data_IF_682999073105
#
_entry.id   IF_682999073105
#
_cell.length_a   1.000
_cell.length_b   1.000
_cell.length_c   1.000
_cell.angle_alpha   90.00
_cell.angle_beta   90.00
_cell.angle_gamma   90.00
#
_symmetry.space_group_name_H-M   'P 1'
#
loop_
_entity.id
_entity.type
_entity.pdbx_description
1 polymer ?
#
# COMPACT_ATOMS: atom_id res chain seq x y z
N UNK A 1 25.35 -2.93 19.99
CA UNK A 1 24.59 -3.16 18.78
C UNK A 1 24.00 -4.91 19.32
N UNK A 2 22.88 -4.98 19.09
CA UNK A 2 22.63 -6.46 19.19
C UNK A 2 23.15 -7.65 18.43
N UNK A 3 23.41 -8.88 19.78
CA UNK A 3 23.99 -10.03 18.57
C UNK A 3 22.78 -10.59 17.96
N UNK A 4 21.79 -10.61 18.37
CA UNK A 4 19.87 -11.39 17.74
C UNK A 4 19.48 -9.96 17.61
N UNK A 5 18.24 -9.69 16.24
CA UNK A 5 17.59 -9.18 15.91
C UNK A 5 16.20 -9.64 15.62
N UNK A 6 15.40 -9.80 16.17
CA UNK A 6 13.69 -10.64 15.67
C UNK A 6 12.95 -9.91 15.10
N UNK A 7 12.59 -9.81 13.76
CA UNK A 7 11.89 -9.22 12.93
C UNK A 7 10.19 -10.08 13.07
N UNK A 8 9.47 -9.17 12.85
CA UNK A 8 7.93 -9.31 12.93
C UNK A 8 7.24 -9.43 11.73
N UNK A 9 6.96 -10.46 11.12
CA UNK A 9 5.84 -10.38 10.35
C UNK A 9 4.65 -11.10 9.68
N UNK A 10 3.72 -11.11 9.23
CA UNK A 10 2.55 -11.68 9.08
C UNK A 10 3.22 -13.18 8.65
N UNK A 11 2.44 -14.42 8.06
CA UNK A 11 2.47 -15.46 7.63
C UNK A 11 2.14 -15.79 5.93
N UNK A 12 1.86 -15.31 5.51
CA UNK A 12 1.40 -14.78 4.38
C UNK A 12 2.93 -14.85 2.95
N UNK A 13 2.88 -15.46 1.73
CA UNK A 13 4.03 -15.81 0.92
C UNK A 13 4.80 -14.77 0.89
N UNK A 14 4.15 -13.20 0.87
CA UNK A 14 4.49 -11.94 0.27
C UNK A 14 5.08 -11.33 1.54
N UNK A 15 4.49 -11.54 2.46
CA UNK A 15 4.72 -11.28 4.15
C UNK A 15 6.40 -11.68 4.38
N UNK A 16 6.36 -12.73 4.15
CA UNK A 16 7.77 -13.88 4.13
C UNK A 16 8.81 -13.08 3.40
N UNK A 17 8.45 -13.01 2.40
CA UNK A 17 9.62 -12.86 1.18
C UNK A 17 10.25 -11.17 1.87
N UNK A 18 9.04 -10.38 2.40
CA UNK A 18 9.37 -8.62 2.69
C UNK A 18 10.47 -8.96 3.74
N UNK A 19 9.68 -9.83 4.64
CA UNK A 19 10.87 -9.76 5.91
C UNK A 19 12.16 -10.56 5.44
N UNK A 20 12.26 -11.64 4.97
CA UNK A 20 13.44 -12.44 4.52
C UNK A 20 14.07 -10.95 3.38
N UNK A 21 13.69 -10.09 2.66
CA UNK A 21 14.31 -9.20 2.20
C UNK A 21 15.38 -8.40 2.85
N UNK A 22 14.30 -7.55 3.85
CA UNK A 22 14.84 -6.87 4.76
C UNK A 22 16.29 -7.66 5.41
N UNK A 23 15.98 -8.70 5.94
CA UNK A 23 17.04 -10.11 6.76
C UNK A 23 18.41 -9.54 6.02
N UNK A 24 18.47 -10.03 4.35
CA UNK A 24 19.51 -10.34 3.90
C UNK A 24 19.29 -8.83 3.72
N UNK A 25 19.45 -7.85 3.92
CA UNK A 25 19.95 -6.44 3.75
C UNK A 25 20.44 -6.35 5.20
N UNK A 26 20.00 -6.23 6.36
CA UNK A 26 20.35 -6.13 7.27
C UNK A 26 21.79 -7.15 7.63
N UNK A 27 21.79 -9.07 7.44
CA UNK A 27 22.95 -9.77 7.10
C UNK A 27 24.20 -8.97 6.04
N UNK A 28 23.88 -8.70 5.32
CA UNK A 28 24.82 -7.93 4.01
C UNK A 28 25.44 -7.40 4.47
N UNK A 29 25.19 -6.18 5.44
CA UNK A 29 25.74 -4.83 6.04
C UNK A 29 26.28 -4.70 7.05
N UNK A 30 25.44 -6.03 8.47
CA UNK A 30 25.93 -6.56 9.87
C UNK A 30 26.07 -8.27 9.88
N UNK A 31 27.30 -8.57 9.33
CA UNK A 31 27.53 -9.59 8.77
C UNK A 31 27.55 -10.73 10.24
N UNK A 32 27.94 -10.26 11.83
CA UNK A 32 27.84 -10.54 12.57
C UNK A 32 26.84 -10.91 13.82
N UNK A 33 25.58 -10.02 13.29
CA UNK A 33 24.16 -10.12 13.88
C UNK A 33 23.50 -11.43 13.15
N UNK A 34 22.73 -12.04 14.24
CA UNK A 34 22.09 -13.19 13.71
C UNK A 34 20.85 -12.26 13.70
N UNK A 35 19.88 -12.79 12.67
CA UNK A 35 18.73 -12.33 12.72
C UNK A 35 17.69 -13.19 12.42
N UNK A 36 16.92 -13.53 13.23
CA UNK A 36 15.64 -14.45 13.35
C UNK A 36 14.21 -13.92 13.51
N UNK A 37 13.49 -14.72 12.40
CA UNK A 37 11.98 -14.31 11.92
C UNK A 37 10.85 -15.01 12.54
N UNK A 38 10.38 -13.76 13.17
CA UNK A 38 8.67 -14.01 13.88
C UNK A 38 7.45 -14.22 13.32
N UNK A 39 7.19 -15.22 13.34
CA UNK A 39 5.58 -15.09 12.22
C UNK A 39 4.30 -14.66 13.45
N UNK A 40 3.37 -14.06 13.19
CA UNK A 40 2.71 -13.18 14.42
C UNK A 40 1.07 -13.30 13.09
N UNK A 41 0.23 -14.09 13.97
CA UNK A 41 -1.09 -14.06 13.30
C UNK A 41 -2.20 -13.05 13.48
N UNK A 42 -2.23 -12.20 12.96
CA UNK A 42 -2.90 -11.19 13.20
C UNK A 42 -4.78 -11.32 12.78
N UNK A 43 -5.47 -10.65 13.32
CA UNK A 43 -7.05 -10.75 13.25
C UNK A 43 -7.30 -10.49 11.94
N UNK A 44 -6.92 -9.69 11.00
CA UNK A 44 -6.67 -9.58 9.09
C UNK A 44 -6.74 -10.90 8.91
N UNK A 45 -5.63 -11.88 9.10
CA UNK A 45 -5.56 -13.20 8.39
C UNK A 45 -6.20 -14.31 9.20
N UNK A 46 -7.46 -13.95 10.20
CA UNK A 46 -8.41 -15.28 10.27
C UNK A 46 -9.57 -14.50 10.10
N UNK A 47 -9.85 -13.93 9.70
CA UNK A 47 -11.37 -13.11 9.27
C UNK A 47 -10.94 -13.49 7.38
N UNK A 48 -11.62 -14.52 7.29
CA UNK A 48 -11.87 -15.15 5.77
C UNK A 48 -13.34 -15.29 5.10
N UNK A 49 -14.00 -14.98 5.80
CA UNK A 49 -15.37 -14.97 5.48
C UNK A 49 -16.10 -14.06 5.12
N UNK A 50 -16.04 -12.81 5.66
CA UNK A 50 -16.38 -11.28 5.41
C UNK A 50 -15.77 -10.41 4.93
N UNK A 51 -16.55 -9.44 4.11
CA UNK A 51 -15.34 -8.55 3.48
C UNK A 51 -14.79 -7.47 4.68
N UNK A 52 -13.31 -7.29 4.72
CA UNK A 52 -12.41 -6.42 5.73
C UNK A 52 -13.28 -4.87 5.84
N UNK A 53 -13.83 -4.22 4.96
CA UNK A 53 -14.34 -3.32 4.97
C UNK A 53 -15.69 -3.40 6.05
N UNK A 54 -16.20 -4.17 6.11
CA UNK A 54 -17.42 -4.66 6.76
C UNK A 54 -17.13 -5.02 8.09
N UNK A 55 -16.05 -5.72 8.30
CA UNK A 55 -15.78 -5.87 9.71
C UNK A 55 -14.92 -4.24 10.96
N UNK A 56 -14.73 -3.28 10.49
CA UNK A 56 -14.48 -2.25 10.84
C UNK A 56 -12.89 -2.36 11.48
N UNK A 57 -12.43 -1.30 12.09
CA UNK A 57 -11.24 -0.90 12.71
C UNK A 57 -9.96 -1.13 11.70
N UNK A 58 -9.19 0.18 12.35
CA UNK A 58 -8.02 0.31 11.98
C UNK A 58 -7.06 -0.87 12.53
N UNK A 59 -6.09 -1.19 11.74
CA UNK A 59 -4.84 -1.81 11.74
C UNK A 59 -5.07 -3.48 11.73
N UNK A 60 -5.96 -3.58 10.92
CA UNK A 60 -6.37 -5.31 11.08
C UNK A 60 -5.62 -6.13 10.42
N UNK A 61 -4.26 -5.67 9.57
CA UNK A 61 -3.24 -6.69 10.03
C UNK A 61 -1.98 -6.27 10.59
N UNK A 62 -1.87 -5.10 11.73
CA UNK A 62 -1.22 -4.63 12.23
C UNK A 62 -0.88 -4.74 13.73
N UNK A 63 -1.87 -4.88 14.64
CA UNK A 63 -2.41 -4.66 16.08
C UNK A 63 -0.98 -5.68 17.02
N UNK A 64 -1.09 -6.66 16.57
CA UNK A 64 -0.87 -7.94 17.21
C UNK A 64 0.81 -7.83 16.91
N UNK A 65 1.16 -7.42 16.00
CA UNK A 65 2.59 -6.76 15.80
C UNK A 65 2.87 -5.69 16.46
N UNK A 66 2.58 -4.90 16.33
CA UNK A 66 2.65 -3.69 16.84
C UNK A 66 2.35 -3.74 18.85
N UNK A 67 1.70 -5.07 19.04
CA UNK A 67 1.99 -4.88 20.28
C UNK A 67 2.95 -6.31 20.47
N UNK A 68 3.49 -7.27 19.86
CA UNK A 68 4.73 -7.42 19.93
C UNK A 68 6.34 -6.62 20.10
N UNK A 69 5.79 -5.65 19.41
CA UNK A 69 6.95 -4.43 19.43
C UNK A 69 7.19 -3.90 20.64
N UNK A 70 5.99 -3.41 21.30
CA UNK A 70 6.06 -2.80 22.40
C UNK A 70 6.16 -3.55 24.00
N UNK A 71 6.04 -5.18 24.06
CA UNK A 71 6.68 -5.69 24.33
C UNK A 71 7.70 -6.45 24.60
N UNK A 72 8.52 -5.88 23.66
CA UNK A 72 9.96 -6.19 23.21
C UNK A 72 10.34 -7.57 22.57
N UNK A 73 8.87 -8.59 22.24
CA UNK A 73 8.93 -9.84 22.11
C UNK A 73 9.81 -10.01 20.53
N UNK A 74 9.68 -8.66 19.85
CA UNK A 74 10.45 -8.50 18.47
C UNK A 74 11.16 -7.17 18.44
N UNK A 75 12.31 -7.08 17.93
CA UNK A 75 13.42 -5.56 17.49
C UNK A 75 12.41 -4.77 16.42
N UNK A 76 11.42 -5.30 15.47
CA UNK A 76 11.26 -4.69 14.27
C UNK A 76 10.01 -5.45 13.48
N UNK A 77 9.44 -4.99 12.51
CA UNK A 77 8.39 -5.50 11.87
C UNK A 77 8.39 -4.88 10.53
N UNK A 78 8.16 -5.93 9.92
CA UNK A 78 8.34 -5.50 8.34
C UNK A 78 6.94 -5.65 7.83
N UNK A 79 6.13 -4.32 7.34
CA UNK A 79 4.77 -4.27 6.72
C UNK A 79 5.16 -3.74 5.05
N UNK A 80 3.73 -3.86 4.06
CA UNK A 80 3.73 -3.19 3.29
C UNK A 80 3.44 -1.55 3.32
N UNK A 81 4.26 -0.79 3.25
CA UNK A 81 3.44 0.28 3.91
C UNK A 81 2.34 1.01 3.25
N UNK A 82 1.16 0.51 1.93
CA UNK A 82 0.17 0.94 2.21
C UNK A 82 -1.28 0.37 3.29
N UNK A 83 -0.29 -0.73 4.54
CA UNK A 83 -1.77 -1.36 4.67
C UNK A 83 -1.40 -0.79 6.22
N UNK A 84 -0.36 0.13 6.50
CA UNK A 84 -0.10 0.81 7.75
C UNK A 84 -1.27 2.16 7.63
N UNK A 85 -1.68 2.15 9.46
CA UNK A 85 -2.55 3.06 9.53
C UNK A 85 -2.09 4.70 9.26
N UNK A 86 -2.73 5.87 9.26
CA UNK A 86 -2.14 6.85 9.43
C UNK A 86 -1.62 7.23 10.43
N UNK A 87 -2.11 6.81 11.41
CA UNK A 87 -1.51 7.37 12.50
C UNK A 87 -0.99 5.33 12.98
N UNK A 88 0.47 5.94 14.20
CA UNK A 88 0.80 4.63 14.79
C UNK A 88 0.31 4.63 16.14
N UNK A 89 0.82 3.45 16.92
CA UNK A 89 0.57 3.99 18.52
C UNK A 89 1.85 4.96 19.19
N UNK A 90 1.26 4.90 20.12
CA UNK A 90 2.34 5.81 20.87
C UNK A 90 3.91 4.62 21.15
N UNK A 91 4.89 5.17 21.15
CA UNK A 91 6.53 4.88 21.33
C UNK A 91 6.50 3.53 20.06
N UNK A 92 5.68 3.80 19.09
CA UNK A 92 6.62 3.26 17.94
C UNK A 92 6.60 3.91 16.73
N UNK A 93 7.85 4.13 15.58
CA UNK A 93 7.95 4.75 14.86
C UNK A 93 8.11 4.26 13.31
N UNK A 94 7.98 4.84 12.28
CA UNK A 94 8.29 4.50 11.12
C UNK A 94 9.81 4.25 11.03
N UNK A 95 10.55 3.53 11.73
CA UNK A 95 12.44 3.38 11.70
C UNK A 95 12.83 3.52 10.15
N UNK A 96 12.92 3.03 9.51
CA UNK A 96 13.21 2.82 8.10
C UNK A 96 11.83 2.96 7.12
N UNK A 97 12.11 3.32 5.57
CA UNK A 97 11.55 3.02 4.49
C UNK A 97 12.76 2.21 3.39
N UNK A 98 12.49 1.34 2.84
CA UNK A 98 13.44 1.05 2.57
C UNK A 98 13.20 1.60 0.34
N UNK A 99 13.92 1.33 -0.46
CA UNK A 99 13.87 2.00 -1.74
C UNK A 99 12.25 1.22 -2.41
N UNK A 100 11.55 2.21 -2.94
CA UNK A 100 10.40 1.69 -2.98
C UNK A 100 10.16 0.59 -4.67
N UNK A 101 9.82 -0.51 -4.51
CA UNK A 101 9.38 -1.04 -5.70
C UNK A 101 8.44 -0.52 -6.42
N UNK A 102 8.25 -1.34 -7.95
CA UNK A 102 7.12 -0.46 -8.75
C UNK A 102 6.13 -0.09 -8.14
N UNK A 103 5.46 0.87 -8.13
CA UNK A 103 4.34 1.56 -7.00
C UNK A 103 2.82 1.11 -8.29
N UNK A 104 3.24 0.23 -9.49
CA UNK A 104 2.05 0.72 -10.38
C UNK A 104 0.96 -0.15 -10.00
N UNK A 105 -0.49 0.16 -10.22
CA UNK A 105 -1.35 -1.28 -10.51
C UNK A 105 -1.12 -1.78 -12.11
N UNK A 106 -1.66 -2.46 -12.26
CA UNK A 106 -1.26 -4.21 -13.03
C UNK A 106 -2.51 -4.77 -13.52
N UNK A 107 -3.13 -4.65 -14.61
CA UNK A 107 -4.12 -5.41 -15.13
C UNK A 107 -3.45 -7.05 -15.56
N UNK A 108 -3.72 -8.35 -14.86
CA UNK A 108 -3.87 -9.38 -15.30
C UNK A 108 -5.08 -10.08 -16.27
N UNK A 109 -4.81 -11.18 -17.31
CA UNK A 109 -5.67 -11.25 -18.33
C UNK A 109 -5.88 -12.25 -18.64
N UNK A 110 -5.94 -13.72 -18.58
CA UNK A 110 -6.43 -14.65 -19.26
C UNK A 110 -5.98 -14.73 -20.22
N UNK A 111 -6.35 -14.10 -21.34
CA UNK A 111 -6.21 -13.94 -23.03
C UNK A 111 -5.69 -13.03 -23.05
N UNK A 112 -4.31 -11.79 -22.53
CA UNK A 112 -3.85 -11.21 -22.85
C UNK A 112 -4.49 -9.77 -23.72
N UNK A 113 -5.46 -9.42 -23.01
CA UNK A 113 -6.51 -8.30 -23.63
C UNK A 113 -6.28 -7.22 -22.62
N UNK A 114 -5.96 -6.10 -23.68
CA UNK A 114 -5.43 -4.90 -22.88
C UNK A 114 -7.04 -4.13 -22.15
N UNK A 115 -6.59 -3.25 -21.20
CA UNK A 115 -7.80 -2.81 -20.51
C UNK A 115 -8.99 -2.02 -21.25
N UNK A 116 -8.39 -1.55 -22.29
CA UNK A 116 -9.18 -0.60 -23.29
C UNK A 116 -10.05 -1.41 -24.33
N UNK A 117 -9.52 -2.39 -24.37
CA UNK A 117 -10.22 -3.35 -25.64
C UNK A 117 -11.06 -4.56 -24.95
N UNK A 118 -11.01 -4.36 -23.65
CA UNK A 118 -12.52 -4.96 -22.84
C UNK A 118 -13.90 -5.26 -24.11
N UNK A 119 -14.74 -5.87 -23.92
CA UNK A 119 -16.05 -5.83 -24.48
C UNK A 119 -16.68 -4.98 -23.29
N UNK A 120 -17.83 -4.42 -23.48
CA UNK A 120 -19.27 -3.95 -22.42
C UNK A 120 -19.70 -5.00 -21.53
N UNK A 121 -19.79 -4.65 -20.15
CA UNK A 121 -19.97 -5.96 -19.11
C UNK A 121 -18.87 -6.88 -18.90
N UNK A 122 -17.46 -6.70 -19.64
CA UNK A 122 -16.50 -7.31 -19.15
C UNK A 122 -16.65 -7.77 -17.77
N UNK A 123 -16.16 -8.30 -16.96
CA UNK A 123 -16.16 -8.47 -15.47
C UNK A 123 -14.48 -8.58 -15.35
N UNK A 124 -14.35 -7.12 -14.38
CA UNK A 124 -12.53 -7.19 -13.47
C UNK A 124 -12.79 -7.30 -12.46
N UNK A 125 -11.93 -7.66 -11.45
CA UNK A 125 -11.75 -8.42 -10.32
C UNK A 125 -10.94 -7.15 -9.01
N UNK A 126 -11.11 -6.51 -8.47
CA UNK A 126 -11.15 -6.16 -7.70
C UNK A 126 -11.55 -5.81 -6.10
N UNK A 127 -10.99 -6.08 -4.97
CA UNK A 127 -12.09 -5.66 -3.93
C UNK A 127 -11.05 -4.01 -3.38
N UNK A 128 -11.06 -3.42 -4.17
CA UNK A 128 -9.75 -2.29 -3.70
C UNK A 128 -11.08 -1.12 -4.30
N UNK A 129 -11.90 -0.22 -3.00
CA UNK A 129 -12.64 0.67 -3.63
C UNK A 129 -11.46 1.67 -4.38
N UNK A 130 -10.32 2.30 -4.36
CA UNK A 130 -9.69 3.02 -4.95
C UNK A 130 -9.27 2.53 -6.49
N UNK A 131 -9.51 0.99 -6.42
CA UNK A 131 -9.12 0.84 -8.27
C UNK A 131 -10.69 0.72 -8.91
N UNK A 132 -11.68 -0.10 -8.08
CA UNK A 132 -13.00 0.12 -8.74
C UNK A 132 -13.74 1.41 -9.18
N UNK A 133 -13.37 2.44 -8.44
CA UNK A 133 -13.83 4.07 -8.51
C UNK A 133 -12.95 4.42 -10.14
N UNK A 134 -11.64 4.47 -10.04
CA UNK A 134 -10.81 4.68 -11.15
C UNK A 134 -10.86 4.03 -12.29
N UNK A 135 -10.88 2.68 -12.07
CA UNK A 135 -11.43 1.68 -13.21
C UNK A 135 -12.87 2.07 -14.00
N UNK A 136 -13.73 2.03 -12.98
CA UNK A 136 -15.32 2.78 -13.20
C UNK A 136 -15.50 4.54 -14.23
N UNK A 137 -14.58 5.15 -13.75
CA UNK A 137 -14.41 6.75 -14.20
C UNK A 137 -13.61 6.58 -15.19
N UNK A 138 -12.99 5.42 -16.04
CA UNK A 138 -12.28 5.49 -16.98
C UNK A 138 -13.22 4.79 -18.17
N UNK A 139 -13.62 3.43 -17.22
CA UNK A 139 -15.03 2.90 -18.48
C UNK A 139 -15.97 1.91 -17.49
N UNK A 140 -16.95 3.43 -17.30
CA UNK A 140 -18.61 3.15 -16.96
C UNK A 140 -19.04 1.84 -17.12
N UNK A 141 -18.31 1.28 -18.08
CA UNK A 141 -19.32 0.27 -19.24
C UNK A 141 -18.86 -1.01 -18.39
N UNK A 142 -17.79 -1.17 -17.66
CA UNK A 142 -17.39 -2.71 -17.24
C UNK A 142 -18.23 -2.99 -15.58
N UNK A 143 -17.58 -4.06 -15.63
CA UNK A 143 -18.63 -4.69 -14.48
C UNK A 143 -17.33 -4.82 -13.28
N UNK A 144 -17.60 -4.43 -11.97
CA UNK A 144 -16.83 -4.46 -11.20
C UNK A 144 -17.16 -5.40 -10.18
N UNK A 145 -16.12 -6.67 -10.04
CA UNK A 145 -16.66 -7.72 -8.72
C UNK A 145 -15.37 -7.67 -7.66
N UNK A 146 -15.62 -7.68 -5.96
CA UNK A 146 -15.13 -8.21 -5.79
C UNK A 146 -13.94 -9.57 -5.85
N UNK A 147 -13.21 -10.10 -5.68
CA UNK A 147 -11.98 -10.79 -5.89
C UNK A 147 -10.98 -10.80 -4.38
N UNK A 148 -10.96 -12.26 -3.55
CA UNK A 148 -10.41 -12.53 -2.24
C UNK A 148 -9.78 -13.59 -3.02
N UNK A 149 -8.76 -14.10 -1.88
CA UNK A 149 -7.88 -14.35 -1.36
C UNK A 149 -6.35 -13.98 -1.76
N UNK A 150 -5.08 -15.06 -1.24
CA UNK A 150 -3.36 -14.65 -1.58
C UNK A 150 -3.58 -14.77 -3.31
N UNK A 151 -2.42 -14.14 -3.53
CA UNK A 151 -2.11 -14.32 -4.77
C UNK A 151 -2.48 -14.85 -5.80
N UNK A 152 -1.78 -16.54 -5.39
CA UNK A 152 -2.36 -17.48 -6.19
C UNK A 152 -3.54 -17.47 -6.48
N UNK A 153 -4.44 -17.93 -5.23
CA UNK A 153 -6.12 -17.88 -5.46
C UNK A 153 -6.73 -16.69 -6.76
N UNK A 154 -6.32 -15.73 -6.82
CA UNK A 154 -6.89 -14.67 -7.38
C UNK A 154 -6.10 -15.08 -8.82
N UNK A 155 -5.22 -15.66 -9.12
CA UNK A 155 -4.29 -15.68 -10.38
C UNK A 155 -4.89 -16.72 -10.93
N UNK A 156 -5.83 -18.05 -10.33
CA UNK A 156 -6.84 -19.27 -10.65
C UNK A 156 -7.69 -18.49 -10.79
N UNK A 157 -8.70 -17.73 -10.46
CA UNK A 157 -9.83 -17.49 -10.48
C UNK A 157 -10.05 -16.41 -12.41
N UNK A 158 -8.73 -16.01 -12.68
CA UNK A 158 -8.49 -15.45 -13.88
C UNK A 158 -8.08 -16.43 -15.14
N UNK A 159 -7.62 -17.44 -14.52
CA UNK A 159 -7.39 -18.47 -15.72
C UNK A 159 -8.69 -19.61 -15.49
N UNK A 160 -9.47 -19.98 -14.53
CA UNK A 160 -10.68 -20.16 -15.08
C UNK A 160 -12.01 -19.64 -15.68
N UNK A 161 -11.71 -18.10 -15.58
CA UNK A 161 -12.46 -17.24 -16.27
C UNK A 161 -13.50 -16.79 -15.82
N UNK A 162 -13.83 -16.71 -14.57
CA UNK A 162 -14.03 -16.44 -13.23
C UNK A 162 -14.28 -14.79 -13.36
N UNK A 163 -13.12 -14.09 -13.80
CA UNK A 163 -12.82 -12.87 -14.26
C UNK A 163 -12.40 -12.59 -15.63
N UNK A 164 -12.76 -11.76 -16.22
CA UNK A 164 -12.55 -11.43 -17.38
C UNK A 164 -10.40 -10.98 -17.48
N UNK A 165 -10.15 -9.89 -16.37
CA UNK A 165 -9.41 -9.84 -15.62
C UNK A 165 -9.48 -9.28 -14.05
N UNK A 166 -8.15 -9.57 -13.53
CA UNK A 166 -8.08 -8.53 -11.94
C UNK A 166 -6.89 -7.53 -11.98
N UNK A 167 -7.25 -6.45 -11.20
CA UNK A 167 -6.29 -5.43 -11.11
C UNK A 167 -5.50 -5.84 -9.58
N UNK A 168 -4.01 -5.90 -9.48
CA UNK A 168 -3.16 -6.10 -8.82
C UNK A 168 -1.67 -4.60 -8.71
N UNK A 169 -1.16 -4.81 -7.41
CA UNK A 169 0.05 -4.19 -7.30
C UNK A 169 1.24 -4.87 -7.84
N UNK A 170 2.00 -4.04 -9.08
CA UNK A 170 3.52 -4.79 -9.48
C UNK A 170 4.17 -5.21 -8.57
N UNK A 171 4.44 -4.43 -7.58
CA UNK A 171 5.44 -4.94 -6.64
C UNK A 171 5.23 -6.36 -5.58
N UNK A 172 4.05 -6.58 -5.82
CA UNK A 172 3.43 -7.93 -4.74
C UNK A 172 3.99 -9.07 -6.03
N UNK A 173 3.45 -8.88 -7.14
CA UNK A 173 3.80 -9.94 -8.50
C UNK A 173 5.64 -9.98 -8.95
N UNK A 174 6.33 -9.02 -8.76
CA UNK A 174 7.87 -8.61 -8.91
C UNK A 174 8.58 -9.39 -7.94
N UNK A 175 8.17 -8.95 -6.50
CA UNK A 175 8.49 -9.91 -5.63
C UNK A 175 8.61 -11.43 -5.47
N UNK A 176 7.13 -11.92 -5.77
CA UNK A 176 6.58 -13.62 -5.64
C UNK A 176 7.45 -13.59 -7.56
N UNK A 177 8.33 -13.52 -8.17
CA UNK A 177 8.65 -13.83 -9.32
C UNK A 177 7.57 -13.82 -10.41
N UNK A 178 6.44 -13.51 -10.34
CA UNK A 178 5.21 -13.56 -10.89
C UNK A 178 5.07 -12.45 -11.95
N UNK A 179 6.16 -11.84 -12.45
CA UNK A 179 6.03 -10.55 -13.18
C UNK A 179 5.19 -10.67 -14.53
N UNK A 180 5.82 -11.83 -14.85
CA UNK A 180 4.95 -12.47 -16.14
C UNK A 180 3.93 -12.98 -16.19
N UNK A 181 3.28 -12.82 -15.10
CA UNK A 181 2.02 -13.05 -15.44
C UNK A 181 0.84 -11.33 -15.83
N UNK A 182 1.74 -10.61 -15.48
CA UNK A 182 1.13 -9.01 -16.24
C UNK A 182 1.30 -8.87 -17.76
N UNK A 183 -0.09 -8.37 -17.71
CA UNK A 183 -0.61 -7.95 -19.37
C UNK A 183 -0.54 -6.68 -19.34
N UNK A 184 -0.48 -5.90 -18.78
CA UNK A 184 -0.74 -4.29 -18.61
C UNK A 184 -0.23 -3.41 -17.81
N UNK A 185 0.51 -2.74 -17.49
CA UNK A 185 0.95 -1.89 -16.31
C UNK A 185 0.20 -0.40 -16.92
N UNK A 186 -0.94 -0.44 -15.63
CA UNK A 186 -2.22 0.85 -15.67
C UNK A 186 -1.11 2.48 -15.66
N UNK A 187 -1.16 3.22 -16.35
CA UNK A 187 -0.31 4.83 -16.18
C UNK A 187 -0.78 5.22 -15.08
N UNK A 188 0.12 5.60 -14.44
CA UNK A 188 -0.51 6.68 -13.00
C UNK A 188 -0.95 7.62 -13.29
N UNK A 189 -1.50 8.48 -14.38
CA UNK A 189 -2.08 9.16 -15.36
C UNK A 189 -3.54 8.83 -15.09
N UNK A 190 -3.96 7.32 -15.36
CA UNK A 190 -5.37 6.48 -15.56
C UNK A 190 -5.63 5.86 -14.04
N UNK A 191 -4.59 5.55 -13.31
CA UNK A 191 -5.04 5.02 -12.03
C UNK A 191 -3.29 5.30 -10.87
N UNK A 192 -4.11 6.23 -10.21
CA UNK A 192 -3.13 6.73 -9.14
C UNK A 192 -3.21 5.96 -8.30
N UNK A 193 -1.70 5.29 -7.86
CA UNK A 193 -0.97 4.44 -6.56
C UNK A 193 -1.76 4.87 -5.38
N UNK A 194 -2.42 3.91 -4.56
CA UNK A 194 -2.40 4.01 -3.36
C UNK A 194 -1.13 4.11 -2.24
N UNK A 195 -1.66 5.05 -1.16
CA UNK A 195 -0.35 5.70 -0.75
C UNK A 195 0.59 5.00 0.07
N UNK A 196 2.34 4.88 -0.33
CA UNK A 196 2.88 3.81 -0.22
C UNK A 196 2.59 2.89 -0.38
N UNK A 197 1.84 2.66 -1.84
CA UNK A 197 2.33 1.31 -2.86
C UNK A 197 3.54 0.82 -3.11
N UNK A 198 3.99 -0.07 -3.52
CA UNK A 198 5.26 -0.70 -3.70
C UNK A 198 6.36 -0.19 -2.58
N UNK A 199 5.90 0.76 -1.35
CA UNK A 199 6.89 0.46 -0.89
C UNK A 199 7.01 -0.05 0.61
N UNK A 200 8.36 -0.51 1.48
CA UNK A 200 8.25 -1.35 2.44
C UNK A 200 8.34 -0.75 4.05
N UNK A 201 7.53 -0.72 4.90
CA UNK A 201 7.38 0.04 6.34
C UNK A 201 8.45 -0.73 6.95
N UNK A 202 9.18 -0.46 7.81
CA UNK A 202 10.19 -1.46 8.07
C UNK A 202 9.76 -0.03 10.05
N UNK A 203 8.84 -0.97 11.11
CA UNK A 203 8.35 -0.53 12.48
C UNK A 203 9.19 -0.92 13.22
N UNK A 204 9.80 -0.08 14.23
CA UNK A 204 10.42 0.00 15.47
C UNK A 204 9.92 0.62 16.70
N UNK A 205 10.52 -0.09 18.18
CA UNK A 205 9.97 1.39 19.09
C UNK A 205 10.86 2.71 18.77
N UNK A 206 9.82 3.73 19.24
CA UNK A 206 10.47 5.13 19.77
C UNK A 206 11.86 4.90 20.64
N UNK A 207 13.18 5.43 19.77
CA UNK A 207 14.27 5.70 20.95
C UNK A 207 15.07 4.19 21.32
N UNK A 208 14.69 3.59 20.55
CA UNK A 208 15.60 2.13 20.36
C UNK A 208 17.08 2.59 19.48
N UNK A 209 18.08 2.52 20.68
CA UNK A 209 19.68 3.32 20.15
C UNK A 209 20.21 1.64 19.18
N UNK A 210 20.22 0.36 19.48
CA UNK A 210 20.55 -0.65 19.14
C UNK A 210 19.66 -1.11 17.55
N UNK A 211 18.63 -0.04 17.25
CA UNK A 211 17.96 -0.15 15.68
C UNK A 211 18.95 0.89 15.11
N UNK A 212 18.93 2.01 15.59
CA UNK A 212 19.21 3.42 14.92
C UNK A 212 20.24 2.98 13.85
N UNK A 213 21.50 3.03 13.93
CA UNK A 213 22.15 2.26 13.09
C UNK A 213 21.89 1.33 12.06
N UNK A 214 21.65 0.32 12.19
CA UNK A 214 20.77 -0.50 11.24
C UNK A 214 19.65 -0.09 10.53
N UNK A 215 18.58 0.41 11.16
CA UNK A 215 17.51 1.32 10.02
C UNK A 215 18.04 2.03 9.09
N UNK A 216 19.30 3.18 9.77
CA UNK A 216 20.04 4.24 8.81
C UNK A 216 20.46 3.73 7.80
N UNK A 217 20.79 2.33 7.56
CA UNK A 217 21.60 1.71 6.15
C UNK A 217 20.27 1.11 5.46
N UNK A 218 18.91 0.84 5.68
CA UNK A 218 17.85 0.36 5.05
C UNK A 218 17.02 1.86 4.70
N UNK A 219 17.49 3.02 5.29
CA UNK A 219 16.48 3.87 4.88
C UNK A 219 16.84 4.53 3.63
N UNK A 220 15.77 4.56 2.61
CA UNK A 220 15.85 5.43 0.88
C UNK A 220 15.95 6.74 1.37
N UNK A 221 15.99 7.94 1.39
CA UNK A 221 15.64 9.35 1.04
C UNK A 221 14.58 9.76 0.41
N UNK A 222 14.83 9.48 -1.07
CA UNK A 222 13.89 9.41 -2.35
C UNK A 222 12.58 8.84 -1.86
N UNK A 223 12.41 7.86 -1.30
CA UNK A 223 11.22 7.04 -0.93
C UNK A 223 10.47 7.94 0.29
N UNK A 224 11.41 8.03 1.11
CA UNK A 224 10.74 8.74 2.53
C UNK A 224 10.33 9.74 2.21
N UNK A 225 10.80 10.65 1.41
CA UNK A 225 10.12 11.85 1.13
C UNK A 225 8.92 11.95 0.33
N UNK A 226 8.60 11.10 -0.99
CA UNK A 226 7.50 10.57 -1.63
C UNK A 226 6.32 10.42 -0.55
N UNK A 227 6.72 9.31 -0.22
CA UNK A 227 5.97 8.56 1.40
C UNK A 227 5.41 9.28 2.55
N UNK A 228 6.07 10.17 2.58
CA UNK A 228 5.87 11.08 4.09
C UNK A 228 4.71 12.54 3.18
N UNK A 229 5.00 12.83 2.22
CA UNK A 229 4.01 13.78 1.52
C UNK A 229 2.66 13.06 1.28
N UNK A 230 2.70 11.53 0.65
CA UNK A 230 1.53 10.74 0.40
C UNK A 230 0.80 10.61 1.75
N UNK A 231 1.61 10.17 2.69
CA UNK A 231 0.95 9.93 4.16
C UNK A 231 0.60 11.16 4.91
N UNK A 232 0.76 12.24 4.71
CA UNK A 232 0.51 13.71 5.47
C UNK A 232 -0.93 13.59 4.33
N UNK A 233 -0.97 13.79 3.67
CA UNK A 233 -2.71 13.66 2.42
C UNK A 233 -3.26 13.04 3.38
N UNK A 234 -2.98 11.51 3.40
CA UNK A 234 -3.90 10.48 3.97
C UNK A 234 -4.58 10.84 5.29
N UNK A 235 -3.57 11.35 6.23
CA UNK A 235 -3.84 11.79 7.62
C UNK A 235 -4.79 13.31 7.79
N UNK A 236 -4.73 13.80 6.65
CA UNK A 236 -5.15 14.96 6.47
C UNK A 236 -6.82 15.18 5.98
N UNK A 237 -7.11 13.73 5.44
CA UNK A 237 -8.46 13.45 4.52
C UNK A 237 -8.75 12.54 5.54
N UNK A 238 -8.17 11.88 6.59
CA UNK A 238 -9.08 11.53 7.96
C UNK A 238 -9.14 9.69 7.20
N UNK A 239 -8.51 9.89 5.85
CA UNK A 239 -8.82 8.51 5.23
C UNK A 239 -8.45 6.88 6.12
N UNK A 240 -8.70 6.26 5.38
CA UNK A 240 -8.09 4.66 6.07
C UNK A 240 -8.23 4.05 4.71
N UNK A 241 -8.06 2.66 4.37
CA UNK A 241 -7.71 1.92 3.26
C UNK A 241 -9.58 1.73 2.85
N UNK A 242 -10.03 1.80 3.36
CA UNK A 242 -11.73 1.65 3.14
C UNK A 242 -12.19 2.50 2.04
N UNK A 243 -11.82 3.62 2.02
CA UNK A 243 -12.22 4.74 1.10
C UNK A 243 -11.63 5.17 -0.44
N UNK A 244 -12.14 5.43 -1.16
CA UNK A 244 -11.77 5.24 -2.53
C UNK A 244 -10.54 6.49 -2.77
N UNK A 245 -9.32 6.73 -2.20
CA UNK A 245 -8.83 7.75 -1.90
C UNK A 245 -7.12 7.04 -2.50
N UNK A 246 -6.24 7.91 -3.48
CA UNK A 246 -5.60 7.76 -3.91
C UNK A 246 -4.69 8.93 -3.47
N UNK A 247 -3.06 8.44 -3.31
CA UNK A 247 -2.28 9.53 -3.46
C UNK A 247 -0.76 9.06 -3.51
N UNK A 248 0.21 9.92 -4.70
CA UNK A 248 1.38 8.86 -4.98
C UNK A 248 2.38 10.16 -5.67
N UNK A 249 3.42 10.27 -5.09
CA UNK A 249 4.58 10.94 -4.89
C UNK A 249 5.49 10.44 -5.81
N UNK A 250 5.98 11.73 -6.74
CA UNK A 250 7.37 10.93 -7.48
C UNK A 250 8.57 12.09 -7.67
N UNK A 251 9.86 12.04 -7.45
CA UNK A 251 10.84 12.99 -7.44
C UNK A 251 11.34 12.88 -9.44
N UNK A 252 10.89 14.78 -9.72
CA UNK A 252 11.77 15.17 -11.03
C UNK A 252 12.31 16.05 -10.70
N UNK A 253 13.22 16.19 -11.13
CA UNK A 253 14.49 17.55 -11.31
C UNK A 253 13.96 18.24 -9.83
N UNK A 254 14.83 17.66 -9.11
CA UNK A 254 14.53 17.66 -7.79
C UNK A 254 13.42 18.17 -7.34
N UNK A 255 12.44 18.21 -7.26
CA UNK A 255 10.98 18.57 -6.95
C UNK A 255 10.26 17.07 -6.38
N UNK A 256 9.27 17.39 -5.54
CA UNK A 256 8.14 16.74 -5.60
C UNK A 256 7.01 16.67 -6.57
N UNK A 257 6.38 15.84 -7.12
CA UNK A 257 5.20 15.88 -7.66
C UNK A 257 4.39 14.76 -6.68
N UNK A 258 3.06 15.49 -5.59
CA UNK A 258 2.45 14.89 -5.35
C UNK A 258 0.95 15.18 -6.35
N UNK A 259 0.27 13.43 -6.89
CA UNK A 259 -0.51 13.55 -7.57
C UNK A 259 -2.12 13.42 -6.41
N UNK A 260 -3.08 13.21 -6.09
CA UNK A 260 -4.13 12.42 -5.36
C UNK A 260 -5.60 12.82 -5.93
N UNK A 261 -6.27 11.45 -5.54
CA UNK A 261 -7.68 11.54 -6.28
C UNK A 261 -8.28 11.27 -5.19
N UNK A 262 -9.65 11.33 -4.98
CA UNK A 262 -10.75 11.05 -4.36
C UNK A 262 -12.14 10.79 -5.01
N UNK A 263 -13.01 9.62 -5.29
CA UNK A 263 -13.84 9.27 -6.09
C UNK A 263 -14.86 8.90 -5.62
N UNK A 264 -16.15 8.70 -5.88
CA UNK A 264 -17.08 8.35 -5.90
C UNK A 264 -17.12 6.43 -6.35
N UNK A 265 -17.65 5.74 -4.84
CA UNK A 265 -17.31 3.99 -5.74
C UNK A 265 -17.72 4.03 -6.92
N UNK A 266 -19.15 4.36 -7.18
CA UNK A 266 -19.32 4.33 -9.21
C UNK A 266 -18.59 4.77 -10.20
N UNK A 267 -17.63 5.82 -9.65
CA UNK A 267 -16.63 6.36 -10.55
C UNK A 267 -17.47 7.58 -11.36
N UNK A 268 -18.20 7.97 -11.17
CA UNK A 268 -19.30 9.15 -11.78
C UNK A 268 -18.42 9.86 -11.37
N UNK A 269 -17.44 10.36 -10.25
CA UNK A 269 -17.37 11.56 -9.69
C UNK A 269 -15.78 11.21 -9.17
N UNK A 270 -14.75 12.48 -9.77
CA UNK A 270 -13.29 12.15 -9.24
C UNK A 270 -12.49 13.44 -9.77
N UNK A 271 -11.86 13.53 -8.64
CA UNK A 271 -11.46 15.04 -8.08
C UNK A 271 -10.05 14.46 -8.11
N UNK A 272 -8.96 14.64 -9.02
CA UNK A 272 -7.82 14.50 -9.18
C UNK A 272 -7.18 16.14 -9.44
N UNK A 273 -6.03 16.00 -8.40
CA UNK A 273 -5.44 17.32 -8.10
C UNK A 273 -3.70 16.87 -7.98
N UNK A 274 -2.61 17.87 -8.38
CA UNK A 274 -1.51 18.01 -8.17
C UNK A 274 -0.88 18.84 -7.63
N UNK A 275 -0.06 18.63 -6.76
CA UNK A 275 0.90 20.13 -6.05
C UNK A 275 2.35 19.58 -6.30
N UNK A 276 3.40 20.60 -6.80
CA UNK A 276 4.67 20.26 -6.56
C UNK A 276 5.24 20.91 -5.01
N UNK A 277 6.30 20.34 -4.75
CA UNK A 277 6.76 20.79 -3.40
C UNK A 277 8.51 20.64 -3.54
N UNK A 278 9.15 21.28 -2.49
CA UNK A 278 10.42 20.73 -2.43
C UNK A 278 10.51 19.87 -1.43
N UNK A 279 11.41 19.00 -1.06
CA UNK A 279 11.66 17.69 0.07
C UNK A 279 11.44 18.12 1.41
N UNK A 280 11.86 19.21 1.40
CA UNK A 280 11.35 19.63 3.59
C UNK A 280 9.89 19.75 3.35
N UNK A 281 9.28 20.38 2.06
CA UNK A 281 7.49 21.01 2.66
C UNK A 281 6.88 19.98 1.85
N UNK A 282 7.59 18.84 1.58
CA UNK A 282 6.23 17.57 1.50
C UNK A 282 5.49 17.44 2.24
N UNK A 283 5.39 17.42 3.57
CA UNK A 283 4.92 17.01 4.52
C UNK A 283 3.59 18.20 4.15
N UNK A 284 3.84 19.32 4.39
CA UNK A 284 2.87 20.90 4.41
C UNK A 284 2.08 20.35 2.97
N UNK A 285 2.51 20.19 2.33
CA UNK A 285 2.33 19.97 0.45
C UNK A 285 1.39 18.76 1.06
N UNK A 286 1.92 17.55 1.48
CA UNK A 286 0.58 16.74 1.56
C UNK A 286 -0.55 17.12 2.36
N UNK A 287 -0.98 17.41 3.39
CA UNK A 287 -2.08 18.51 3.80
C UNK A 287 -2.36 19.54 2.81
N UNK A 288 -1.72 20.09 2.59
CA UNK A 288 -2.31 21.42 1.17
C UNK A 288 -3.36 20.78 0.02
N UNK A 289 -2.43 19.61 -0.24
CA UNK A 289 -3.27 18.98 -1.42
C UNK A 289 -4.66 18.01 -1.10
N UNK A 290 -4.51 17.75 0.40
CA UNK A 290 -5.60 16.69 0.97
C UNK A 290 -6.97 17.98 1.12
N UNK A 291 -6.87 19.49 1.20
CA UNK A 291 -7.50 20.37 1.50
C UNK A 291 -7.88 21.07 0.03
N UNK A 292 -6.85 20.96 -0.42
CA UNK A 292 -7.29 21.58 -2.07
C UNK A 292 -8.17 20.71 -2.83
N UNK A 293 -8.44 19.26 -2.79
CA UNK A 293 -9.21 17.81 -3.27
C UNK A 293 -10.28 18.13 -2.40
N UNK A 294 -10.26 18.31 -0.91
CA UNK A 294 -11.42 18.50 -0.04
C UNK A 294 -12.46 19.60 -0.73
N UNK A 295 -12.13 20.58 -0.75
CA UNK A 295 -12.44 22.03 -1.52
C UNK A 295 -12.51 22.37 -2.83
N UNK A 296 -12.52 21.32 -3.57
CA UNK A 296 -13.09 20.92 -5.43
C UNK A 296 -13.65 19.66 -5.20
N UNK A 297 -15.03 19.67 -4.08
CA UNK A 297 -15.81 19.06 -3.82
C UNK A 297 -15.68 17.09 -3.59
N UNK A 298 -14.50 16.85 -3.04
CA UNK A 298 -13.75 15.69 -2.30
C UNK A 298 -14.91 15.33 -0.91
N UNK A 299 -14.91 16.95 -0.48
CA UNK A 299 -15.56 16.00 0.84
C UNK A 299 -17.16 15.65 0.53
N UNK A 300 -17.94 16.32 -0.54
CA UNK A 300 -19.06 16.05 -0.78
C UNK A 300 -19.17 14.45 -0.93
N UNK A 301 -18.27 14.06 -1.87
CA UNK A 301 -17.75 12.95 -1.93
C UNK A 301 -17.94 11.87 -0.92
N UNK A 302 -16.52 12.31 -0.10
CA UNK A 302 -16.87 11.71 1.19
C UNK A 302 -17.73 11.44 1.83
N UNK A 303 -18.14 11.95 2.04
CA UNK A 303 -19.61 12.28 3.06
C UNK A 303 -21.00 11.69 2.76
N UNK A 304 -21.06 11.56 1.38
CA UNK A 304 -22.03 10.44 0.83
C UNK A 304 -21.68 8.89 1.28
N UNK A 305 -20.29 8.71 1.07
CA UNK A 305 -20.05 7.23 1.44
C UNK A 305 -20.47 6.85 2.19
N UNK A 306 -21.05 7.60 3.97
CA UNK A 306 -21.68 7.13 5.21
C UNK A 306 -20.68 6.34 6.27
N UNK A 307 -19.46 6.34 5.98
CA UNK A 307 -18.50 5.90 6.52
C UNK A 307 -18.39 6.15 8.10
N UNK A 308 -18.94 5.18 9.01
CA UNK A 308 -19.52 5.71 10.13
C UNK A 308 -17.86 5.46 11.05
#
# INVERSE_FOLDING_TARGET
>A
MKSTICIGTRGSTLALWQANHVKNSIEKNFPDTRIDIKIIKTTGDRITDRPLAMVGGKGLFVKEIEAALLDGSIDLAVHSMKDMPGELPQGLVIGAIPERANPFDVLISAQGVLFKDYPRGAVIGTSSLRRASQLKHLRPDIEIKSIRGNLDTRLKKVKSGEYAAIVLAAAGLERLGQGSEITEYLAETDMVPAVGQGALCIETRENDPDMAEILSTLDHDPTRICVTGERAFLKAIEGSCHIPVACFGKILDNRVMLTAVVASEDGESLIKETIESTPEQVAEKGRELAKLVLEKGGQRILEALNIP
#
